data_IF_446045225178
#
_entry.id   IF_446045225178
#
_cell.length_a   1.000
_cell.length_b   1.000
_cell.length_c   1.000
_cell.angle_alpha   90.00
_cell.angle_beta   90.00
_cell.angle_gamma   90.00
#
_symmetry.space_group_name_H-M   'P 1'
#
loop_
_entity.id
_entity.type
_entity.pdbx_description
1 polymer ?
#
# COMPACT_ATOMS: atom_id res chain seq x y z
N UNK A 1 7.49 3.37 20.41
CA UNK A 1 6.43 2.96 19.36
C UNK A 1 6.83 2.09 18.66
N UNK A 2 8.04 2.25 17.68
CA UNK A 2 8.43 1.81 16.38
C UNK A 2 9.44 0.24 17.01
N UNK A 3 10.32 0.60 18.33
CA UNK A 3 10.42 -1.16 18.64
C UNK A 3 9.59 -2.05 19.29
N UNK A 4 8.42 -1.48 19.62
CA UNK A 4 7.11 -2.01 20.40
C UNK A 4 6.53 -3.00 18.72
N UNK A 5 6.48 -2.16 17.44
CA UNK A 5 6.06 -2.83 16.37
C UNK A 5 7.37 -3.55 15.83
N UNK A 6 8.13 -3.47 15.92
CA UNK A 6 9.32 -4.74 15.35
C UNK A 6 9.58 -5.87 15.96
N UNK A 7 9.36 -6.02 17.63
CA UNK A 7 9.27 -6.78 18.73
C UNK A 7 8.25 -7.93 18.45
N UNK A 8 7.06 -6.94 18.13
CA UNK A 8 5.84 -7.80 18.18
C UNK A 8 4.50 -7.93 17.38
N UNK A 9 5.53 -8.11 15.94
CA UNK A 9 5.03 -8.23 14.84
C UNK A 9 3.41 -9.47 14.98
N UNK A 10 3.58 -10.16 16.10
CA UNK A 10 2.56 -11.74 15.81
C UNK A 10 1.49 -11.18 17.10
N UNK A 11 1.79 -10.18 17.91
CA UNK A 11 1.00 -9.39 18.62
C UNK A 11 -0.33 -8.51 18.10
N UNK A 12 -1.25 -8.47 17.73
CA UNK A 12 -2.15 -8.20 16.67
C UNK A 12 -2.81 -6.99 17.99
N UNK A 13 -3.14 -7.02 18.91
CA UNK A 13 -3.46 -5.65 20.45
C UNK A 13 -2.46 -4.84 20.60
N UNK A 14 -1.08 -5.14 20.34
CA UNK A 14 -0.13 -4.60 20.85
C UNK A 14 0.24 -3.63 19.02
N UNK A 15 -0.04 -4.11 18.40
CA UNK A 15 0.94 -3.31 17.09
C UNK A 15 -0.37 -2.40 16.38
N UNK A 16 -1.49 -2.50 16.24
CA UNK A 16 -2.62 -1.59 15.85
C UNK A 16 -2.87 -0.10 16.22
N UNK A 17 -2.81 -0.08 17.87
CA UNK A 17 -2.18 1.19 18.32
C UNK A 17 -1.35 1.89 18.06
N UNK A 18 0.09 1.28 17.88
CA UNK A 18 0.87 1.52 17.17
C UNK A 18 1.28 2.20 15.72
N UNK A 19 0.53 1.46 14.22
CA UNK A 19 0.08 1.42 13.55
C UNK A 19 -0.51 3.01 13.47
N UNK A 20 -1.18 3.17 14.18
CA UNK A 20 -2.10 4.57 14.32
C UNK A 20 -1.74 5.55 14.83
N UNK A 21 -0.76 5.42 15.58
CA UNK A 21 0.42 6.35 15.76
C UNK A 21 0.90 6.66 14.50
N UNK A 22 1.73 5.88 14.54
CA UNK A 22 2.42 5.88 12.96
C UNK A 22 1.87 6.59 12.00
N UNK A 23 0.57 6.28 11.37
CA UNK A 23 0.06 6.66 10.82
C UNK A 23 -0.24 8.64 10.77
N UNK A 24 -0.61 8.71 11.50
CA UNK A 24 -0.97 10.44 12.39
C UNK A 24 0.76 10.77 11.81
N UNK A 25 1.68 10.22 12.47
CA UNK A 25 3.10 11.01 12.33
C UNK A 25 3.21 11.17 10.83
N UNK A 26 3.28 10.28 10.16
CA UNK A 26 3.56 9.79 8.58
C UNK A 26 3.02 11.12 7.37
N UNK A 27 1.75 11.77 8.12
CA UNK A 27 1.02 12.95 7.29
C UNK A 27 2.17 14.12 7.81
N UNK A 28 2.59 14.17 7.75
CA UNK A 28 4.32 15.20 8.15
C UNK A 28 4.91 14.38 7.66
N UNK A 29 5.64 15.41 6.09
CA UNK A 29 6.95 15.14 5.16
C UNK A 29 8.17 14.80 5.83
N UNK A 30 8.31 15.82 7.00
CA UNK A 30 9.70 15.96 7.92
C UNK A 30 9.93 14.49 8.40
N UNK A 31 8.35 14.14 9.29
CA UNK A 31 8.25 12.71 10.10
C UNK A 31 8.07 11.45 8.99
N UNK A 32 8.02 11.77 7.92
CA UNK A 32 7.96 11.05 7.28
C UNK A 32 8.92 10.00 6.66
N UNK A 33 9.89 10.97 6.14
CA UNK A 33 10.95 11.27 5.74
C UNK A 33 12.22 9.96 7.09
N UNK A 34 11.92 11.13 7.95
CA UNK A 34 12.19 10.14 9.44
C UNK A 34 12.12 8.76 9.59
N UNK A 35 11.00 8.87 9.64
CA UNK A 35 10.68 7.31 10.19
C UNK A 35 10.52 6.49 8.81
N UNK A 36 11.24 7.19 7.11
CA UNK A 36 11.76 5.96 6.19
C UNK A 36 13.28 5.47 6.71
N UNK A 37 13.78 6.11 7.00
CA UNK A 37 15.05 6.40 7.32
C UNK A 37 15.38 5.10 8.82
N UNK A 38 14.29 5.10 9.58
CA UNK A 38 14.12 4.27 10.74
C UNK A 38 13.49 2.75 10.01
N UNK A 39 13.39 2.66 9.37
CA UNK A 39 12.60 1.35 8.49
C UNK A 39 11.21 1.09 8.72
N UNK A 40 10.61 1.65 8.80
CA UNK A 40 9.10 2.10 8.65
C UNK A 40 8.69 1.35 7.28
N UNK A 41 8.77 2.36 6.33
CA UNK A 41 8.41 1.54 5.08
C UNK A 41 8.66 0.31 4.76
N UNK A 42 9.98 -0.47 5.09
CA UNK A 42 10.22 -2.19 4.98
C UNK A 42 8.98 -2.74 5.75
N UNK A 43 8.96 -2.13 7.48
CA UNK A 43 8.04 -2.84 8.00
C UNK A 43 6.75 -2.68 7.38
N UNK A 44 6.23 -1.60 7.01
CA UNK A 44 5.00 -1.51 6.30
C UNK A 44 4.87 -2.81 4.92
N UNK A 45 5.77 -3.18 4.45
CA UNK A 45 5.59 -4.13 3.51
C UNK A 45 5.76 -5.60 4.09
N UNK A 46 6.38 -5.95 4.86
CA UNK A 46 6.23 -7.22 5.67
C UNK A 46 5.04 -7.42 6.53
N UNK A 47 4.11 -6.39 6.70
CA UNK A 47 2.86 -6.46 7.21
C UNK A 47 1.99 -6.43 5.75
N UNK A 48 2.05 -5.84 4.96
CA UNK A 48 0.92 -5.91 3.83
C UNK A 48 0.94 -7.08 2.85
N UNK A 49 2.18 -7.87 2.78
CA UNK A 49 2.31 -8.94 1.97
C UNK A 49 3.13 -10.10 2.98
N UNK A 50 3.05 -11.43 2.83
CA UNK A 50 2.18 -11.85 1.14
C UNK A 50 0.61 -11.60 1.70
N UNK A 51 -0.51 -12.12 0.40
CA UNK A 51 -1.48 -12.21 0.74
C UNK A 51 -2.34 -12.85 1.82
N UNK A 52 -2.95 -12.46 2.71
CA UNK A 52 -3.70 -12.89 4.05
C UNK A 52 -5.31 -12.60 4.04
N UNK A 53 -5.86 -13.06 4.74
CA UNK A 53 -7.11 -12.40 5.13
C UNK A 53 -7.57 -12.52 6.96
N UNK A 54 -6.34 -12.86 7.31
CA UNK A 54 -5.75 -12.61 8.73
C UNK A 54 -5.68 -11.63 8.97
N UNK A 55 -6.45 -11.14 10.05
CA UNK A 55 -6.15 -9.07 10.80
C UNK A 55 -6.23 -8.26 9.35
N UNK A 56 -7.49 -8.36 8.73
CA UNK A 56 -7.78 -6.77 7.83
C UNK A 56 -7.96 -5.56 7.82
N UNK A 57 -8.23 -5.27 9.17
CA UNK A 57 -8.41 -4.29 10.09
C UNK A 57 -6.94 -4.01 10.10
N UNK A 58 -5.79 -4.60 10.60
CA UNK A 58 -4.50 -4.39 10.63
C UNK A 58 -3.82 -3.78 9.19
N UNK A 59 -4.33 -4.73 8.19
CA UNK A 59 -3.90 -4.33 6.73
C UNK A 59 -4.44 -2.89 6.44
N UNK A 60 -5.86 -2.64 6.57
CA UNK A 60 -5.89 -1.33 6.26
C UNK A 60 -5.64 -0.21 6.66
N UNK A 61 -4.86 -0.33 8.30
CA UNK A 61 -4.16 0.87 8.70
C UNK A 61 -2.87 0.93 8.51
N UNK A 62 -2.20 -0.28 8.22
CA UNK A 62 -0.92 -0.14 7.65
C UNK A 62 -0.69 0.13 6.33
N UNK A 63 -1.64 -0.08 5.25
CA UNK A 63 -2.00 0.65 3.82
C UNK A 63 -2.05 1.99 3.87
N UNK A 64 -2.59 2.68 4.95
CA UNK A 64 -3.15 3.88 4.91
C UNK A 64 -2.00 4.64 5.12
N UNK A 65 -1.04 3.94 6.26
CA UNK A 65 0.07 4.32 6.66
C UNK A 65 1.57 4.60 5.39
N UNK A 66 1.11 3.40 4.86
CA UNK A 66 2.54 3.40 3.95
C UNK A 66 1.84 4.09 2.53
N UNK A 67 0.59 4.30 2.41
CA UNK A 67 0.58 5.71 1.55
C UNK A 67 0.78 6.88 1.61
N UNK A 68 0.48 6.94 3.40
CA UNK A 68 1.17 8.29 3.93
C UNK A 68 2.69 8.45 3.65
N UNK A 69 3.13 7.29 4.18
CA UNK A 69 5.12 7.90 3.99
C UNK A 69 5.12 7.82 2.62
N UNK A 70 4.86 6.84 1.95
CA UNK A 70 4.78 6.76 -0.02
C UNK A 70 5.04 8.36 -0.71
N UNK A 71 4.36 9.27 -0.29
CA UNK A 71 4.45 10.92 -0.48
C UNK A 71 5.67 11.75 -0.41
N UNK A 72 6.00 11.18 0.26
CA UNK A 72 7.47 11.43 0.22
C UNK A 72 8.59 11.29 -0.58
N UNK A 73 9.42 12.20 -1.60
CA UNK A 73 9.96 11.68 -2.61
C UNK A 73 11.16 10.74 -1.95
N UNK A 74 11.80 10.84 -1.21
CA UNK A 74 13.04 10.43 -0.58
C UNK A 74 11.88 8.75 -0.02
N UNK A 75 10.98 8.43 0.03
CA UNK A 75 10.47 7.29 0.66
C UNK A 75 10.12 6.65 -0.65
N UNK A 76 9.34 7.11 -1.53
CA UNK A 76 9.31 6.75 -2.96
C UNK A 76 10.24 5.66 -3.65
N UNK A 77 11.33 6.75 -3.38
CA UNK A 77 12.52 6.49 -4.14
C UNK A 77 13.03 5.55 -3.44
N UNK A 78 13.00 5.40 -1.81
CA UNK A 78 13.70 4.00 -1.44
C UNK A 78 12.85 2.61 -1.69
N UNK A 79 11.37 3.03 -1.67
CA UNK A 79 10.48 1.85 -1.86
C UNK A 79 10.98 1.39 -3.96
N UNK A 80 11.07 2.37 -4.66
CA UNK A 80 11.70 1.52 -5.72
C UNK A 80 12.96 0.81 -6.12
N UNK A 81 14.14 1.47 -5.02
CA UNK A 81 15.36 1.07 -5.35
C UNK A 81 15.26 -0.44 -4.98
N UNK A 82 14.16 -0.61 -4.42
CA UNK A 82 13.93 -2.42 -3.03
C UNK A 82 12.98 -3.10 -3.89
N UNK A 83 12.32 -2.59 -5.08
CA UNK A 83 12.05 -3.13 -6.24
C UNK A 83 10.23 -3.51 -5.43
N UNK A 84 9.86 -2.67 -4.70
CA UNK A 84 8.49 -2.52 -3.84
C UNK A 84 7.50 -2.35 -5.14
N UNK A 85 7.88 -2.13 -6.39
CA UNK A 85 6.80 -1.82 -6.98
C UNK A 85 6.30 -2.70 -7.64
N UNK A 86 6.86 -3.20 -7.90
CA UNK A 86 6.02 -4.98 -8.29
C UNK A 86 5.85 -6.14 -7.27
N UNK A 87 5.90 -5.91 -5.68
CA UNK A 87 5.52 -6.21 -4.43
C UNK A 87 4.18 -5.16 -4.72
N UNK A 88 3.53 -4.20 -4.65
CA UNK A 88 2.69 -3.58 -5.19
C UNK A 88 1.29 -4.24 -5.70
N UNK A 89 1.90 -4.41 -6.95
CA UNK A 89 1.10 -4.77 -8.13
C UNK A 89 1.01 -6.36 -7.72
N UNK A 90 2.01 -7.24 -7.14
CA UNK A 90 1.11 -8.28 -7.20
C UNK A 90 -0.04 -8.36 -5.66
N UNK A 91 0.55 -7.77 -4.79
CA UNK A 91 -0.37 -7.39 -3.17
C UNK A 91 -1.97 -7.26 -3.76
N UNK A 92 -2.02 -6.48 -5.30
CA UNK A 92 -3.56 -5.80 -5.81
C UNK A 92 -3.64 -6.69 -6.46
N UNK A 93 -3.01 -7.32 -7.26
CA UNK A 93 -3.55 -8.55 -8.12
C UNK A 93 -3.93 -10.00 -7.28
N UNK A 94 -3.46 -10.02 -6.35
CA UNK A 94 -4.03 -11.46 -5.23
C UNK A 94 -5.16 -10.78 -4.39
N UNK A 95 -5.36 -9.66 -4.13
CA UNK A 95 -6.16 -9.00 -3.27
C UNK A 95 -7.48 -9.19 -4.49
N UNK A 96 -7.16 -8.90 -5.19
CA UNK A 96 -8.24 -8.70 -6.48
C UNK A 96 -9.22 -9.97 -6.98
N UNK A 97 -8.00 -11.26 -7.19
CA UNK A 97 -8.66 -12.55 -7.71
C UNK A 97 -9.25 -12.90 -6.33
N UNK A 98 -9.04 -12.57 -5.06
CA UNK A 98 -9.70 -13.63 -4.20
C UNK A 98 -10.43 -13.42 -3.43
N UNK A 99 -10.96 -11.24 -3.64
CA UNK A 99 -11.99 -10.75 -3.30
C UNK A 99 -13.31 -10.74 -4.26
N UNK A 100 -13.77 -12.16 -4.97
CA UNK A 100 -14.89 -12.26 -5.66
C UNK A 100 -16.30 -11.92 -4.70
N UNK A 101 -16.45 -11.83 -3.43
CA UNK A 101 -17.44 -10.89 -3.05
C UNK A 101 -17.43 -9.30 -2.60
N UNK A 102 -16.22 -9.01 -3.17
CA UNK A 102 -15.83 -7.60 -3.16
C UNK A 102 -15.94 -7.14 -1.34
N UNK A 103 -15.55 -7.59 -0.04
CA UNK A 103 -15.64 -7.56 0.96
C UNK A 103 -14.50 -6.89 1.55
N UNK A 104 -13.47 -6.59 0.70
CA UNK A 104 -12.16 -6.38 0.79
C UNK A 104 -11.98 -5.06 -0.02
N UNK A 105 -13.04 -4.75 -0.92
CA UNK A 105 -12.47 -3.53 -1.72
C UNK A 105 -11.86 -2.20 -0.85
N UNK A 106 -12.08 -1.97 0.71
CA UNK A 106 -10.81 -1.14 0.54
C UNK A 106 -9.48 -1.23 1.06
N UNK A 107 -8.89 -2.27 1.21
CA UNK A 107 -7.78 -2.82 1.00
C UNK A 107 -6.91 -2.45 -0.35
N UNK A 108 -7.87 -3.19 -1.54
CA UNK A 108 -8.08 -3.04 -2.41
C UNK A 108 -7.44 -1.77 -3.16
N UNK A 109 -8.68 -0.55 -2.60
CA UNK A 109 -8.14 0.86 -2.51
C UNK A 109 -6.86 1.23 -2.41
N UNK A 110 -6.67 1.31 -0.68
CA UNK A 110 -5.33 1.13 -0.11
C UNK A 110 -3.99 1.16 -0.92
N UNK A 111 -4.02 -0.28 -1.53
CA UNK A 111 -2.99 -0.79 -2.03
C UNK A 111 -3.10 0.36 -3.77
N UNK A 112 -4.00 0.34 -4.30
CA UNK A 112 -3.96 1.63 -5.03
C UNK A 112 -3.71 2.53 -4.80
N UNK A 113 -3.73 3.22 -3.60
CA UNK A 113 -3.16 4.43 -3.15
C UNK A 113 -1.55 4.71 -2.82
N UNK A 114 -1.51 3.55 -2.35
CA UNK A 114 0.03 3.18 -2.07
C UNK A 114 0.60 2.81 -3.87
N UNK A 115 -0.23 2.42 -4.77
CA UNK A 115 0.89 2.81 -6.06
C UNK A 115 0.88 4.00 -6.31
N UNK A 116 -0.08 4.82 -6.65
CA UNK A 116 -0.65 6.30 -7.04
C UNK A 116 0.64 7.08 -6.30
N UNK A 117 1.03 7.07 -4.59
CA UNK A 117 1.88 7.84 -3.94
C UNK A 117 3.09 7.42 -4.26
N UNK A 118 3.57 5.98 -5.30
CA UNK A 118 5.00 6.11 -5.60
C UNK A 118 5.15 6.00 -7.27
N UNK A 119 4.32 5.93 -7.79
CA UNK A 119 4.39 6.71 -9.04
C UNK A 119 4.32 8.56 -8.83
N UNK A 120 4.17 8.94 -7.97
CA UNK A 120 4.17 10.21 -8.71
C UNK A 120 5.46 11.01 -8.58
N UNK A 121 7.05 9.99 -8.94
CA UNK A 121 7.96 10.40 -8.90
C UNK A 121 8.24 9.26 -10.39
N UNK A 122 9.47 9.84 -10.92
CA UNK A 122 10.02 9.84 -12.62
C UNK A 122 9.86 8.08 -12.63
N UNK A 123 10.87 7.93 -11.24
CA UNK A 123 11.57 6.23 -11.35
C UNK A 123 9.98 5.76 -11.07
N UNK A 124 9.38 6.23 -10.04
CA UNK A 124 7.94 5.36 -9.81
C UNK A 124 7.76 5.16 -10.78
N UNK A 125 7.26 5.72 -11.56
CA UNK A 125 6.43 6.03 -12.99
C UNK A 125 6.97 4.65 -13.49
N UNK A 126 8.47 4.89 -14.00
CA UNK A 126 9.48 3.99 -14.95
C UNK A 126 9.00 2.58 -14.27
N UNK A 127 9.12 2.07 -12.95
CA UNK A 127 9.22 1.09 -12.31
C UNK A 127 7.81 0.61 -12.92
N UNK A 128 6.96 0.97 -12.73
CA UNK A 128 5.65 0.81 -12.57
C UNK A 128 4.86 0.48 -14.22
N UNK A 129 5.56 0.85 -15.13
CA UNK A 129 5.56 0.95 -16.72
C UNK A 129 6.28 -0.51 -16.88
N UNK A 130 7.65 -0.91 -16.32
CA UNK A 130 8.62 -1.64 -16.53
C UNK A 130 8.30 -2.97 -15.73
N UNK A 131 7.41 -2.92 -14.83
CA UNK A 131 6.21 -3.65 -14.25
C UNK A 131 4.87 -4.63 -14.74
N UNK A 132 4.93 -3.83 -16.13
CA UNK A 132 3.24 -4.13 -16.61
C UNK A 132 2.51 -3.17 -15.89
N UNK A 133 2.71 -2.18 -15.04
CA UNK A 133 1.39 -1.86 -14.03
C UNK A 133 0.11 -1.46 -14.88
N UNK A 134 0.33 -0.29 -16.22
CA UNK A 134 -0.48 -0.04 -16.95
C UNK A 134 -1.93 -1.26 -17.13
N UNK A 135 -1.22 -2.41 -17.96
CA UNK A 135 -1.81 -3.86 -18.27
C UNK A 135 -2.71 -4.21 -17.20
N UNK A 136 -2.33 -4.60 -16.02
CA UNK A 136 -2.95 -4.84 -14.66
C UNK A 136 -4.19 -3.88 -14.30
N UNK A 137 -4.00 -2.70 -13.88
CA UNK A 137 -4.87 -1.76 -14.17
C UNK A 137 -5.91 -1.72 -14.98
N UNK A 138 -5.64 -1.74 -16.26
CA UNK A 138 -6.79 -1.51 -17.06
C UNK A 138 -7.41 -2.99 -17.29
N UNK A 139 -6.89 -4.49 -16.84
CA UNK A 139 -7.95 -5.53 -17.24
C UNK A 139 -8.39 -5.55 -15.63
N UNK A 140 -8.11 -5.49 -14.45
CA UNK A 140 -8.63 -5.20 -13.15
C UNK A 140 -10.08 -4.29 -13.00
N UNK A 141 -9.70 -3.04 -13.87
CA UNK A 141 -10.85 -1.97 -14.02
C UNK A 141 -11.97 -2.36 -14.77
N UNK A 142 -11.44 -3.12 -16.28
CA UNK A 142 -12.81 -3.49 -17.17
C UNK A 142 -13.97 -4.54 -16.14
N UNK A 143 -13.02 -5.68 -15.36
CA UNK A 143 -13.64 -6.11 -14.53
C UNK A 143 -14.30 -5.83 -13.14
N UNK A 144 -13.94 -4.31 -13.17
CA UNK A 144 -14.50 -3.64 -11.92
C UNK A 144 -15.77 -2.94 -12.54
N UNK A 145 -16.24 -2.70 -13.72
CA UNK A 145 -16.92 -1.86 -14.40
C UNK A 145 -18.26 -1.96 -14.01
N UNK A 146 -19.03 -3.17 -13.94
CA UNK A 146 -20.25 -3.82 -13.61
C UNK A 146 -20.78 -4.05 -12.45
N UNK A 147 -19.93 -3.07 -11.90
CA UNK A 147 -20.52 -3.22 -10.49
C UNK A 147 -20.19 -1.49 -9.70
N UNK A 148 -21.05 -1.01 -9.08
CA UNK A 148 -20.95 0.34 -8.97
C UNK A 148 -20.40 0.18 -7.78
N UNK A 149 -20.45 -0.65 -6.63
CA UNK A 149 -19.76 -0.39 -5.43
C UNK A 149 -18.21 -0.43 -5.66
N UNK A 150 -17.79 -0.55 -6.98
CA UNK A 150 -16.30 -0.93 -7.30
C UNK A 150 -15.65 0.24 -8.13
N UNK A 151 -16.76 1.26 -8.31
CA UNK A 151 -16.08 2.47 -8.46
C UNK A 151 -15.30 3.11 -8.23
N UNK A 152 -15.05 3.34 -6.86
CA UNK A 152 -14.01 3.85 -6.06
C UNK A 152 -12.57 3.58 -6.40
N UNK A 153 -12.43 2.09 -7.02
CA UNK A 153 -11.17 1.59 -7.59
C UNK A 153 -10.65 2.19 -9.15
N UNK A 154 -12.08 2.24 -9.21
CA UNK A 154 -11.52 2.61 -11.16
C UNK A 154 -10.73 3.97 -11.52
N UNK A 155 -11.63 4.61 -10.16
CA UNK A 155 -11.36 5.80 -10.34
C UNK A 155 -10.07 6.00 -9.63
N UNK A 156 -9.80 5.57 -8.56
CA UNK A 156 -8.21 5.49 -8.26
C UNK A 156 -7.44 4.82 -9.08
N UNK A 157 -7.38 3.76 -10.10
CA UNK A 157 -6.81 3.37 -11.35
C UNK A 157 -6.65 4.66 -12.21
N UNK A 158 -7.34 5.23 -12.97
CA UNK A 158 -7.07 5.98 -13.26
C UNK A 158 -6.37 7.54 -13.15
N UNK A 159 -6.30 7.37 -11.97
CA UNK A 159 -4.87 8.65 -11.51
C UNK A 159 -3.29 8.26 -11.40
N UNK A 160 -3.05 6.87 -11.98
CA UNK A 160 -2.08 6.23 -11.80
C UNK A 160 -1.55 6.05 -13.02
#
# INVERSE_FOLDING_TARGET
>A
SLNSVKHNLQNHRLILPCLQVLRVYSTNSVNAVSLGKNGVVELMFKIIGPFSKKNTSLLKVALDTLAALLKSKTNARRAVDRGYVQVLLTIYVDWHRHDSRHRYMLIRKGVLQCIKSVTSIKLGRKAFIDANGMKILYHTSQECLAVRTLDPLVNTSSLI
#
